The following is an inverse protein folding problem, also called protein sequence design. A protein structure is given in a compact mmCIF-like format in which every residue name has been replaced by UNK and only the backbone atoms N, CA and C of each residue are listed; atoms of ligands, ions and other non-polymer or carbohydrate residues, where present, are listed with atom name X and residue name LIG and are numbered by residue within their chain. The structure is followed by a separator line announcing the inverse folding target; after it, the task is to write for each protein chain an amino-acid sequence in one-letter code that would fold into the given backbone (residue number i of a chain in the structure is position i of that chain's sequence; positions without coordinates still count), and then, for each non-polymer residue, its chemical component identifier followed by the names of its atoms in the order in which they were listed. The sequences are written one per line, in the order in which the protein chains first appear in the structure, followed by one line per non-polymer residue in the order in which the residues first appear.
data_IF_884186308336
#
_entry.id   IF_884186308336
#
_cell.length_a   1.000
_cell.length_b   1.000
_cell.length_c   1.000
_cell.angle_alpha   90.00
_cell.angle_beta   90.00
_cell.angle_gamma   90.00
#
_symmetry.space_group_name_H-M   'P 1'
#
loop_
_entity.id
_entity.type
_entity.pdbx_description
1 polymer ?
#
# COMPACT_ATOMS: atom_id res chain seq x y z
N UNK A 1 -3.43 -8.44 1.45
CA UNK A 1 -3.93 -8.42 2.46
C UNK A 1 -5.40 -9.00 2.49
N UNK A 2 -6.04 -9.30 3.68
CA UNK A 2 -7.21 -9.66 4.65
C UNK A 2 -7.61 -8.45 5.26
N UNK A 3 -9.02 -7.89 5.32
CA UNK A 3 -9.58 -7.00 5.98
C UNK A 3 -10.63 -7.57 6.87
N UNK A 4 -11.00 -7.83 7.40
CA UNK A 4 -12.50 -8.23 7.97
C UNK A 4 -13.59 -7.24 7.87
N UNK A 5 -14.39 -8.25 8.14
CA UNK A 5 -16.30 -7.73 7.94
C UNK A 5 -16.29 -6.01 8.57
N UNK A 6 -16.34 -4.93 8.21
CA UNK A 6 -16.43 -3.62 8.94
C UNK A 6 -15.22 -2.94 9.10
N UNK A 7 -13.84 -3.48 8.79
CA UNK A 7 -12.51 -3.36 9.28
C UNK A 7 -11.92 -2.61 7.93
N UNK A 8 -10.87 -1.36 8.23
CA UNK A 8 -10.63 -0.46 7.32
C UNK A 8 -8.77 -0.72 7.00
N UNK A 9 -8.46 -0.29 5.71
CA UNK A 9 -6.84 -0.43 5.52
C UNK A 9 -6.20 0.86 6.79
N UNK A 10 -6.86 2.01 6.56
CA UNK A 10 -6.00 2.81 7.27
C UNK A 10 -6.51 4.33 6.60
N UNK A 11 -6.72 5.79 6.60
CA UNK A 11 -6.79 6.82 5.97
C UNK A 11 -4.91 7.27 6.12
N UNK A 12 -5.02 7.55 4.53
CA UNK A 12 -3.23 7.50 4.51
C UNK A 12 -2.77 8.52 3.33
N UNK A 13 -1.97 8.78 2.84
CA UNK A 13 -0.77 9.78 2.53
C UNK A 13 0.26 9.69 2.54
N UNK A 14 0.90 8.69 1.31
CA UNK A 14 2.38 8.12 1.19
C UNK A 14 2.45 9.27 -0.11
N UNK A 15 3.81 9.05 0.06
CA UNK A 15 4.63 9.55 -1.20
C UNK A 15 5.18 8.80 -2.36
N UNK A 16 4.74 7.44 -2.50
CA UNK A 16 4.62 6.67 -3.50
C UNK A 16 2.90 6.30 -4.14
N UNK A 17 3.14 6.02 -5.34
CA UNK A 17 2.05 5.27 -5.83
C UNK A 17 1.36 4.14 -5.11
N UNK A 18 0.24 4.03 -5.33
CA UNK A 18 -0.12 2.35 -4.95
C UNK A 18 -1.53 2.15 -5.81
N UNK A 19 -0.94 0.51 -5.85
CA UNK A 19 -2.42 -0.16 -6.95
C UNK A 19 -2.93 -1.05 -5.87
N UNK A 20 -4.07 -1.21 -5.85
CA UNK A 20 -4.70 -2.51 -5.02
C UNK A 20 -6.03 -3.11 -6.52
N UNK A 21 -5.53 -4.21 -6.25
CA UNK A 21 -6.15 -5.39 -6.79
C UNK A 21 -7.06 -6.23 -6.13
N UNK A 22 -8.63 -5.88 -5.79
CA UNK A 22 -9.54 -6.47 -5.28
C UNK A 22 -9.50 -7.74 -5.54
N UNK A 23 -9.51 -9.14 -4.64
CA UNK A 23 -9.53 -10.63 -4.79
C UNK A 23 -11.10 -11.16 -5.01
N UNK A 24 -11.61 -10.70 -3.02
CA UNK A 24 -12.49 -11.43 -2.98
C UNK A 24 -13.34 -9.62 -2.41
N UNK A 25 -14.53 -10.13 -1.93
CA UNK A 25 -14.92 -9.19 -0.78
C UNK A 25 -15.72 -7.58 -1.64
N UNK A 26 -16.11 -7.01 -0.86
CA UNK A 26 -16.94 -5.38 -1.13
C UNK A 26 -16.47 -4.47 -0.28
N UNK A 27 -15.86 -3.46 -0.76
CA UNK A 27 -15.60 -2.46 0.05
C UNK A 27 -15.98 -0.86 -0.53
N UNK A 28 -15.40 0.26 0.26
CA UNK A 28 -16.23 1.89 -0.25
C UNK A 28 -14.23 2.46 -0.38
N UNK A 29 -14.55 2.39 -1.60
CA UNK A 29 -12.67 3.60 -1.45
C UNK A 29 -13.26 4.83 -1.40
N UNK A 30 -12.46 5.57 -0.26
CA UNK A 30 -12.29 7.12 -0.61
C UNK A 30 -10.77 7.72 -0.99
N UNK A 31 -11.33 7.97 -2.61
CA UNK A 31 -9.62 8.52 -2.70
C UNK A 31 -9.72 10.31 -3.34
N UNK A 32 -8.73 10.82 -2.79
CA UNK A 32 -8.66 12.57 -3.12
C UNK A 32 -10.18 13.05 -2.99
N UNK A 33 -10.63 12.31 -1.50
CA UNK A 33 -11.96 12.90 -1.10
C UNK A 33 -13.46 12.40 -1.67
N UNK A 34 -12.92 11.09 -3.11
CA UNK A 34 -14.40 10.76 -3.48
C UNK A 34 -14.67 9.61 -3.16
N UNK A 35 -16.06 9.12 -3.02
CA UNK A 35 -16.31 7.93 -2.69
C UNK A 35 -16.70 7.15 -3.85
N UNK A 36 -16.36 5.81 -3.60
CA UNK A 36 -16.79 4.67 -4.93
C UNK A 36 -16.94 3.30 -3.81
N UNK A 37 -18.22 2.38 -4.74
CA UNK A 37 -17.97 1.25 -4.25
C UNK A 37 -16.76 0.13 -5.10
N UNK A 38 -15.63 -0.97 -3.99
CA UNK A 38 -14.89 -1.21 -5.31
C UNK A 38 -16.08 -2.91 -5.24
N UNK A 39 -15.19 -4.02 -5.79
CA UNK A 39 -15.56 -5.52 -5.59
C UNK A 39 -14.78 -6.05 -6.06
N UNK A 40 -14.80 -7.29 -5.94
CA UNK A 40 -13.41 -8.42 -6.64
C UNK A 40 -13.37 -8.09 -8.01
N UNK A 41 -12.19 -8.21 -8.31
CA UNK A 41 -11.90 -7.53 -9.82
C UNK A 41 -11.63 -6.52 -10.16
N UNK A 42 -12.12 -5.50 -9.46
CA UNK A 42 -11.82 -3.99 -9.52
C UNK A 42 -10.49 -3.65 -9.41
N UNK A 43 -9.76 -2.51 -9.75
CA UNK A 43 -8.17 -1.87 -9.65
C UNK A 43 -8.83 -0.25 -9.22
N UNK A 44 -8.02 0.00 -8.15
CA UNK A 44 -7.71 0.99 -7.94
C UNK A 44 -6.10 1.15 -7.79
N UNK A 45 -6.14 3.01 -8.31
CA UNK A 45 -5.03 3.15 -8.85
C UNK A 45 -4.99 4.71 -7.51
N UNK A 46 -3.88 4.51 -6.88
CA UNK A 46 -3.85 5.62 -6.17
C UNK A 46 -2.35 6.66 -6.18
N UNK A 47 -2.24 7.66 -6.59
CA UNK A 47 -1.09 8.38 -7.20
C UNK A 47 -0.51 8.83 -5.94
N UNK A 48 0.68 8.99 -5.90
CA UNK A 48 1.27 10.08 -5.02
C UNK A 48 1.08 11.15 -3.98
N UNK A 49 1.05 11.35 -3.01
CA UNK A 49 0.38 12.49 -2.11
C UNK A 49 -1.22 12.71 -2.19
N UNK A 50 -2.01 11.28 -2.97
CA UNK A 50 -3.32 11.17 -2.45
C UNK A 50 -3.56 10.93 -1.31
N UNK A 51 -4.89 11.37 -0.71
CA UNK A 51 -5.18 10.47 0.13
C UNK A 51 -6.10 9.61 -0.19
N UNK A 52 -6.32 8.31 0.63
CA UNK A 52 -6.98 7.28 0.22
C UNK A 52 -7.57 6.44 1.74
N UNK A 53 -8.78 5.61 1.63
CA UNK A 53 -9.10 4.82 2.71
C UNK A 53 -9.95 4.13 2.07
N UNK A 54 -9.85 2.62 2.40
CA UNK A 54 -10.52 1.49 1.74
C UNK A 54 -10.82 0.86 3.21
N UNK A 55 -12.88 0.94 3.60
CA UNK A 55 -13.37 0.06 4.41
C UNK A 55 -14.26 -1.22 3.62
N UNK A 56 -14.37 -2.14 4.45
CA UNK A 56 -14.64 -3.38 3.93
C UNK A 56 -16.70 -3.02 4.35
N UNK A 57 -17.16 -2.75 3.56
CA UNK A 57 -18.82 -2.59 3.91
C UNK A 57 -19.38 -3.89 3.24
N UNK A 58 -18.86 -5.01 2.96
CA UNK A 58 -19.15 -6.38 2.55
C UNK A 58 -19.85 -7.42 4.43
N UNK A 59 -19.75 -8.51 3.63
CA UNK A 59 -20.82 -9.27 4.62
C UNK A 59 -19.34 -10.64 4.80
N UNK A 60 -18.10 -10.41 4.43
CA UNK A 60 -17.28 -11.37 4.00
C UNK A 60 -15.82 -10.29 4.39
N UNK A 61 -14.80 -11.24 4.55
CA UNK A 61 -13.28 -10.55 4.67
C UNK A 61 -13.45 -9.82 2.92
N UNK A 62 -12.92 -8.83 2.82
CA UNK A 62 -11.65 -7.89 1.82
C UNK A 62 -10.84 -8.95 1.74
N UNK A 63 -10.17 -8.97 0.58
CA UNK A 63 -9.26 -10.00 -0.09
C UNK A 63 -8.60 -8.92 -1.27
N UNK A 64 -7.17 -8.17 -0.67
CA UNK A 64 -6.59 -7.48 -1.73
C UNK A 64 -5.08 -7.68 -1.89
N UNK A 65 -4.58 -7.66 -3.08
CA UNK A 65 -2.90 -7.56 -3.14
C UNK A 65 -2.79 -6.11 -3.34
N UNK A 66 -1.79 -5.47 -3.08
CA UNK A 66 -1.36 -4.00 -2.90
C UNK A 66 -0.02 -4.17 -3.45
N UNK A 67 0.14 -3.11 -4.60
CA UNK A 67 1.67 -2.87 -5.41
C UNK A 67 2.10 -0.95 -5.08
N UNK A 68 3.15 -1.02 -4.02
CA UNK A 68 3.82 0.49 -4.09
C UNK A 68 4.55 0.34 -5.35
N UNK A 69 5.05 1.61 -5.40
CA UNK A 69 6.00 2.40 -6.86
C UNK A 69 6.37 3.31 -5.70
N UNK A 70 7.38 3.88 -5.61
CA UNK A 70 8.50 2.64 -5.66
C UNK A 70 7.80 1.51 -3.96
N UNK A 71 8.92 1.14 -3.11
CA UNK A 71 8.51 0.53 -1.57
C UNK A 71 8.29 1.32 -0.77
N UNK A 72 7.37 1.00 -0.18
CA UNK A 72 6.48 1.36 1.36
C UNK A 72 7.16 0.93 2.47
N UNK A 73 7.35 -0.13 2.39
CA UNK A 73 7.87 -0.99 3.49
C UNK A 73 8.88 -1.78 3.73
N UNK A 74 9.54 -2.40 4.68
CA UNK A 74 10.61 -3.16 4.40
C UNK A 74 10.48 -4.32 3.81
N UNK A 75 11.30 -5.03 3.26
CA UNK A 75 11.26 -6.06 2.12
C UNK A 75 11.11 -7.39 2.78
N UNK A 76 11.28 -7.47 4.12
CA UNK A 76 10.80 -8.76 4.79
C UNK A 76 9.38 -8.76 5.77
N UNK A 77 8.91 -7.62 5.82
CA UNK A 77 7.54 -7.09 6.49
C UNK A 77 6.43 -8.26 5.99
N UNK A 78 5.84 -8.50 7.58
CA UNK A 78 4.84 -9.13 7.69
C UNK A 78 3.73 -9.11 8.61
N UNK A 79 2.81 -8.29 9.03
CA UNK A 79 1.67 -8.15 9.80
C UNK A 79 0.89 -8.99 9.51
N UNK A 80 0.68 -9.46 11.24
CA UNK A 80 -0.40 -10.37 11.02
C UNK A 80 -1.74 -9.86 11.38
N UNK A 81 -1.91 -8.61 12.15
CA UNK A 81 -2.90 -7.30 12.09
C UNK A 81 -2.36 -6.34 12.23
N UNK A 82 -3.88 -5.91 11.94
CA UNK A 82 -3.14 -4.11 11.65
C UNK A 82 -3.17 -3.38 12.63
N UNK A 83 -3.14 -3.87 13.67
CA UNK A 83 -2.76 -2.63 15.00
C UNK A 83 -1.09 -3.61 15.03
N UNK A 84 -0.74 -4.74 14.69
CA UNK A 84 1.03 -4.86 14.37
C UNK A 84 1.90 -4.41 13.81
N UNK A 85 0.70 -4.24 12.60
CA UNK A 85 1.22 -2.90 11.43
C UNK A 85 1.25 -1.39 11.30
N UNK A 86 0.57 -0.86 12.27
CA UNK A 86 0.16 0.50 12.97
C UNK A 86 1.33 0.59 13.83
N UNK A 87 1.15 -0.12 14.44
CA UNK A 87 2.79 -0.40 15.74
C UNK A 87 4.16 -0.14 15.42
N UNK A 88 3.98 -1.39 14.26
CA UNK A 88 5.40 -1.01 13.26
C UNK A 88 5.93 -0.08 12.36
N UNK A 89 4.73 0.83 11.73
CA UNK A 89 4.82 1.79 11.01
C UNK A 89 5.61 3.44 11.71
N UNK A 90 4.15 3.61 13.31
CA UNK A 90 4.52 4.67 14.21
C UNK A 90 5.71 4.04 14.74
N UNK A 91 6.38 3.05 14.70
CA UNK A 91 8.00 2.67 15.36
C UNK A 91 9.06 3.12 14.69
N UNK A 92 8.98 2.99 13.23
CA UNK A 92 9.80 3.40 12.13
C UNK A 92 10.23 2.32 11.93
N UNK A 93 9.46 0.95 12.33
CA UNK A 93 10.07 -0.09 12.34
C UNK A 93 10.11 -0.82 10.49
N UNK A 94 9.15 -0.68 9.60
CA UNK A 94 8.50 -0.72 8.93
C UNK A 94 8.88 0.35 7.51
N UNK A 95 10.14 0.86 7.80
CA UNK A 95 10.30 1.88 6.35
C UNK A 95 11.08 1.14 5.73
N UNK A 96 10.73 1.63 4.19
CA UNK A 96 10.95 1.12 2.86
C UNK A 96 12.88 1.17 2.76
N UNK A 97 13.39 0.35 2.39
CA UNK A 97 15.03 0.69 1.80
C UNK A 97 15.49 1.66 1.42
N UNK A 98 16.75 2.72 1.91
CA UNK A 98 17.30 3.89 1.06
C UNK A 98 17.17 3.63 -0.85
N UNK A 99 17.12 2.52 -1.18
CA UNK A 99 17.62 2.58 -2.21
C UNK A 99 16.20 2.39 -3.00
N UNK A 100 15.43 2.52 -2.93
CA UNK A 100 13.64 2.14 -3.53
C UNK A 100 13.39 3.84 -4.03
N UNK A 101 13.77 4.73 -3.18
CA UNK A 101 13.44 6.07 -3.25
C UNK A 101 14.55 6.81 -3.56
N UNK A 102 15.65 6.03 -4.19
CA UNK A 102 16.87 7.02 -4.87
C UNK A 102 16.81 6.73 -6.00
N UNK A 103 17.31 7.72 -7.17
CA UNK A 103 16.95 8.18 -8.37
C UNK A 103 18.10 6.74 -9.05
N UNK A 104 18.20 5.95 -10.07
CA UNK A 104 18.75 5.38 -11.11
C UNK A 104 20.43 5.58 -10.74
N UNK A 105 20.90 7.05 -10.98
CA UNK A 105 21.87 7.45 -10.86
C UNK A 105 22.58 7.30 -9.70
N UNK A 106 21.61 7.62 -8.36
CA UNK A 106 22.40 7.25 -7.06
C UNK A 106 22.23 5.94 -6.72
N UNK A 107 21.71 5.13 -7.41
CA UNK A 107 22.01 3.80 -7.21
C UNK A 107 22.93 2.90 -7.85
N UNK A 108 23.04 3.52 -8.95
CA UNK A 108 24.44 3.35 -9.86
C UNK A 108 25.52 3.69 -9.18
N UNK A 109 25.70 4.64 -8.53
CA UNK A 109 26.55 5.41 -7.68
C UNK A 109 27.42 4.36 -6.14
N UNK A 110 26.17 4.03 -5.86
CA UNK A 110 25.79 2.77 -4.53
C UNK A 110 26.34 1.45 -4.96
N UNK A 111 26.14 1.35 -6.05
CA UNK A 111 26.38 0.16 -6.90
C UNK A 111 25.14 -0.90 -6.60
N UNK A 112 24.43 -0.60 -6.20
CA UNK A 112 22.94 -1.47 -6.41
C UNK A 112 22.59 -1.87 -7.89
N UNK A 113 22.48 -0.77 -8.55
CA UNK A 113 22.00 -0.58 -10.09
C UNK A 113 23.33 -1.19 -11.04
N UNK A 114 23.55 -1.70 -11.74
CA UNK A 114 24.48 -2.08 -13.31
C UNK A 114 24.25 -0.73 -13.90
N UNK A 115 25.40 -0.24 -14.06
CA UNK A 115 24.91 1.03 -15.18
C UNK A 115 25.23 0.62 -16.33
N UNK A 116 24.37 0.83 -17.83
CA UNK A 116 24.31 0.65 -19.03
C UNK A 116 25.78 1.53 -19.12
N UNK A 117 26.25 0.28 -20.31
CA UNK A 117 27.43 0.85 -21.14
C UNK A 117 27.19 1.23 -22.19
#
# INVERSE_FOLDING_TARGET
MEIPVGGDIGDEVHTVDQILIFTAGKARATVAGKDSDVKANDVVIVPAGTQHQFVNTGDSPLELITVYAPAEHKPDTVHKTKEEGDELEDAGKDEAPAWSQASKKENEAKGYVKGEE
#
